data_IF_478581374767
#
_entry.id   IF_478581374767
#
_cell.length_a   1.000
_cell.length_b   1.000
_cell.length_c   1.000
_cell.angle_alpha   90.00
_cell.angle_beta   90.00
_cell.angle_gamma   90.00
#
_symmetry.space_group_name_H-M   'P 1'
#
loop_
_entity.id
_entity.type
_entity.pdbx_description
1 polymer ?
#
# COMPACT_ATOMS: atom_id res chain seq x y z
N UNK A 1 16.62 13.38 -13.34
CA UNK A 1 16.72 11.78 -13.16
C UNK A 1 15.82 12.16 -11.60
N UNK A 2 16.80 12.33 -10.55
CA UNK A 2 16.24 13.06 -8.98
C UNK A 2 15.01 13.08 -9.21
N UNK A 3 14.36 14.31 -9.57
CA UNK A 3 13.45 14.96 -9.49
C UNK A 3 12.41 14.18 -9.74
N UNK A 4 12.04 13.09 -10.59
CA UNK A 4 11.16 12.46 -10.99
C UNK A 4 11.21 11.29 -9.83
N UNK A 5 11.94 10.67 -9.49
CA UNK A 5 12.08 9.84 -7.79
C UNK A 5 12.09 10.50 -7.27
N UNK A 6 12.02 11.81 -6.71
CA UNK A 6 11.14 12.63 -5.13
C UNK A 6 9.97 12.84 -5.60
N UNK A 7 9.25 12.66 -7.01
CA UNK A 7 8.33 13.10 -7.17
C UNK A 7 7.19 11.56 -6.65
N UNK A 8 7.60 10.34 -7.66
CA UNK A 8 7.46 9.15 -7.09
C UNK A 8 7.55 8.57 -5.43
N UNK A 9 7.98 9.08 -5.01
CA UNK A 9 8.50 8.83 -3.63
C UNK A 9 7.30 9.34 -2.73
N UNK A 10 7.22 10.74 -2.87
CA UNK A 10 6.41 11.51 -2.78
C UNK A 10 4.75 11.42 -2.90
N UNK A 11 4.08 10.88 -3.67
CA UNK A 11 3.38 10.39 -4.46
C UNK A 11 3.18 8.86 -3.82
N UNK A 12 4.17 8.31 -3.97
CA UNK A 12 3.97 6.69 -2.78
C UNK A 12 3.64 6.53 -1.19
N UNK A 13 4.18 7.98 -1.06
CA UNK A 13 4.02 8.44 0.65
C UNK A 13 2.65 8.71 0.89
N UNK A 14 2.23 9.84 0.34
CA UNK A 14 0.63 10.21 0.36
C UNK A 14 -0.04 8.97 -0.06
N UNK A 15 0.20 8.26 -1.23
CA UNK A 15 -0.86 7.31 -1.31
C UNK A 15 -0.92 5.97 -0.39
N UNK A 16 0.11 5.82 0.29
CA UNK A 16 0.06 4.59 1.46
C UNK A 16 -0.50 5.41 2.50
N UNK A 17 0.00 6.67 2.86
CA UNK A 17 -0.96 7.25 4.09
C UNK A 17 -2.60 7.19 4.13
N UNK A 18 -3.23 7.51 2.53
CA UNK A 18 -4.86 7.31 2.31
C UNK A 18 -4.75 6.21 2.37
N UNK A 19 -4.30 5.38 1.73
CA UNK A 19 -4.65 4.17 1.76
C UNK A 19 -4.87 3.29 2.74
N UNK A 20 -3.90 3.75 4.26
CA UNK A 20 -3.37 3.31 5.27
C UNK A 20 -5.02 3.60 6.51
N UNK A 21 -4.90 5.17 6.07
CA UNK A 21 -6.77 5.78 6.40
C UNK A 21 -7.60 4.23 6.00
N UNK A 22 -7.82 4.48 5.04
CA UNK A 22 -8.88 3.93 4.42
C UNK A 22 -9.03 2.38 5.10
N UNK A 23 -7.82 1.70 4.70
CA UNK A 23 -8.00 0.31 5.33
C UNK A 23 -7.81 0.18 6.61
N UNK A 24 -7.38 1.21 7.30
CA UNK A 24 -7.64 0.95 8.86
C UNK A 24 -9.44 1.53 9.89
N UNK A 25 -10.02 1.95 8.57
CA UNK A 25 -11.91 2.25 9.03
C UNK A 25 -12.26 1.05 8.32
N UNK A 26 -12.12 0.77 7.09
CA UNK A 26 -12.70 -0.79 6.93
C UNK A 26 -12.25 -1.58 6.68
N UNK A 27 -11.34 -2.28 7.23
CA UNK A 27 -10.63 -3.29 7.09
C UNK A 27 -9.41 -3.91 5.97
N UNK A 28 -9.95 -3.03 4.56
CA UNK A 28 -9.75 -3.96 3.75
C UNK A 28 -9.62 -2.35 2.70
N UNK A 29 -9.01 -2.84 1.81
CA UNK A 29 -8.71 -1.34 0.50
C UNK A 29 -7.67 -0.85 0.01
N UNK A 30 -6.37 -1.05 0.96
CA UNK A 30 -5.11 -0.43 0.34
C UNK A 30 -4.88 -0.80 -1.00
N UNK A 31 -5.14 -1.61 -1.76
CA UNK A 31 -4.76 -1.95 -3.19
C UNK A 31 -6.06 -1.12 -3.89
N UNK A 32 -7.00 -0.90 -3.57
CA UNK A 32 -8.05 -0.04 -4.07
C UNK A 32 -7.93 1.50 -4.46
N UNK A 33 -6.96 2.01 -3.40
CA UNK A 33 -6.53 3.30 -3.07
C UNK A 33 -4.91 3.81 -3.18
N UNK A 34 -3.93 2.74 -3.14
CA UNK A 34 -2.71 2.94 -3.14
C UNK A 34 -2.25 2.61 -4.46
N UNK A 35 -2.43 1.38 -4.88
CA UNK A 35 -2.28 1.42 -6.52
C UNK A 35 -2.62 2.05 -7.93
N UNK A 36 -4.34 2.46 -7.64
CA UNK A 36 -4.49 3.90 -8.97
C UNK A 36 -3.56 4.94 -8.84
N UNK A 37 -3.02 5.61 -7.49
CA UNK A 37 -2.74 6.71 -7.62
C UNK A 37 -1.03 6.65 -8.01
N UNK A 38 -0.04 5.34 -7.53
CA UNK A 38 1.07 4.85 -7.60
C UNK A 38 1.32 5.20 -9.24
N UNK A 39 0.69 4.48 -9.86
CA UNK A 39 0.22 3.83 -11.41
C UNK A 39 0.53 5.04 -12.20
N UNK A 40 -0.13 6.64 -11.51
CA UNK A 40 -0.43 7.56 -12.44
C UNK A 40 1.29 8.29 -12.68
N UNK A 41 2.30 7.34 -12.12
CA UNK A 41 3.48 8.65 -11.78
C UNK A 41 4.42 7.18 -12.28
N UNK A 42 4.74 6.19 -12.07
CA UNK A 42 5.62 4.65 -12.65
C UNK A 42 4.58 4.00 -13.21
N UNK A 43 5.46 2.88 -13.92
CA UNK A 43 4.85 1.67 -14.89
C UNK A 43 3.78 0.86 -13.57
N UNK A 44 2.97 0.50 -14.36
CA UNK A 44 1.72 -0.69 -13.23
C UNK A 44 2.76 -2.00 -12.44
N UNK A 45 3.23 -2.28 -13.33
CA UNK A 45 4.11 -3.41 -12.71
C UNK A 45 5.15 -3.27 -11.39
N UNK A 46 5.64 -1.94 -11.75
CA UNK A 46 6.23 -1.15 -10.26
C UNK A 46 5.62 -1.13 -9.44
N UNK A 47 4.26 0.08 -9.75
CA UNK A 47 3.52 0.19 -8.58
C UNK A 47 2.76 -1.22 -7.74
N UNK A 48 2.94 -2.02 -8.77
CA UNK A 48 1.90 -3.51 -7.89
C UNK A 48 3.21 -3.77 -7.13
N UNK A 49 4.66 -3.64 -7.16
CA UNK A 49 5.76 -4.65 -6.84
C UNK A 49 5.42 -3.70 -5.50
N UNK A 50 5.78 -2.09 -5.33
CA UNK A 50 5.64 -1.02 -4.32
C UNK A 50 4.50 -1.65 -3.38
N UNK A 51 3.29 -1.88 -3.49
CA UNK A 51 1.88 -2.02 -3.23
C UNK A 51 2.07 -3.31 -2.22
N UNK A 52 2.57 -4.48 -2.81
CA UNK A 52 2.72 -6.15 -2.52
C UNK A 52 2.79 -6.24 -1.06
N UNK A 53 4.40 -5.83 -0.67
CA UNK A 53 4.86 -5.73 0.29
C UNK A 53 3.97 -5.09 1.40
N UNK A 54 3.49 -4.01 1.62
CA UNK A 54 2.51 -3.31 2.77
C UNK A 54 1.28 -4.23 2.75
N UNK A 55 0.52 -4.64 1.47
CA UNK A 55 -0.52 -5.10 1.54
C UNK A 55 0.05 -7.10 2.33
N UNK A 56 0.84 -7.58 2.05
CA UNK A 56 1.65 -8.77 3.06
C UNK A 56 1.61 -8.29 4.61
N UNK A 57 2.52 -7.18 5.14
CA UNK A 57 2.95 -7.13 6.33
C UNK A 57 1.63 -6.73 6.86
N UNK A 58 0.73 -5.80 6.47
CA UNK A 58 -0.55 -5.75 7.39
C UNK A 58 -1.46 -6.72 7.66
N UNK A 59 -1.57 -7.49 6.12
CA UNK A 59 -2.97 -8.74 6.16
C UNK A 59 -2.08 -9.40 7.26
N UNK A 60 -0.98 -9.91 7.46
CA UNK A 60 -0.37 -10.62 7.95
C UNK A 60 -0.41 -10.54 9.63
N UNK A 61 -0.29 -9.11 9.56
CA UNK A 61 -0.40 -8.50 11.55
C UNK A 61 -1.72 -8.97 11.46
N UNK A 62 -3.01 -8.34 10.91
CA UNK A 62 -4.39 -8.84 10.63
C UNK A 62 -4.50 -10.03 11.39
N UNK A 63 -3.86 -11.51 11.11
CA UNK A 63 -3.91 -12.51 10.91
C UNK A 63 -3.12 -13.22 12.23
N UNK A 64 -2.32 -12.37 12.71
CA UNK A 64 -2.06 -13.00 13.96
C UNK A 64 -2.38 -12.25 15.02
N UNK A 65 -2.98 -11.21 14.98
CA UNK A 65 -4.09 -10.02 16.12
C UNK A 65 -5.33 -10.71 15.81
N UNK A 66 -6.14 -11.35 15.27
CA UNK A 66 -7.29 -11.60 15.19
C UNK A 66 -7.29 -13.50 15.46
N UNK A 67 -5.99 -13.90 15.63
CA UNK A 67 -5.51 -15.16 16.85
C UNK A 67 -5.84 -16.13 16.07
N UNK A 68 -6.52 -16.15 14.70
CA UNK A 68 -6.36 -17.50 13.73
C UNK A 68 -5.54 -18.15 13.95
N UNK A 69 -3.39 -17.97 14.04
CA UNK A 69 -3.16 -18.99 14.18
C UNK A 69 -2.57 -19.71 15.89
N UNK A 70 -3.77 -19.51 16.92
CA UNK A 70 -3.62 -20.17 18.01
C UNK A 70 -4.10 -21.43 18.04
N UNK A 71 -3.70 -22.50 17.43
CA UNK A 71 -3.42 -23.45 17.43
C UNK A 71 -3.65 -23.84 19.41
#
# INVERSE_FOLDING_TARGET
MSDILLLQAAVALLAFFCAGIVKGTLGVGLPLVALPITATVMPPAQAMALTIGPILVSNLWQVIEAGILRT
#
